data_IF_320445596454
#
_entry.id   IF_320445596454
#
_cell.length_a   1.000
_cell.length_b   1.000
_cell.length_c   1.000
_cell.angle_alpha   90.00
_cell.angle_beta   90.00
_cell.angle_gamma   90.00
#
_symmetry.space_group_name_H-M   'P 1'
#
loop_
_entity.id
_entity.type
_entity.pdbx_description
1 polymer ?
#
# COMPACT_ATOMS: atom_id res chain seq x y z
N UNK A 1 -8.27 2.04 -3.83
CA UNK A 1 -6.69 1.95 -5.34
C UNK A 1 -5.87 1.13 -4.19
N UNK A 2 -5.05 0.14 -4.73
CA UNK A 2 -3.69 0.08 -3.52
C UNK A 2 -2.41 0.39 -3.71
N UNK A 3 -1.46 0.82 -3.28
CA UNK A 3 0.02 1.08 -3.66
C UNK A 3 0.62 0.43 -3.96
N UNK A 4 1.03 0.56 -4.72
CA UNK A 4 2.18 -0.68 -5.65
C UNK A 4 3.57 0.23 -5.76
N UNK A 5 4.73 -0.99 -5.71
CA UNK A 5 6.03 -0.71 -5.88
C UNK A 5 6.35 -1.04 -6.90
N UNK A 6 7.57 -0.42 -7.74
CA UNK A 6 8.74 -1.33 -8.89
C UNK A 6 9.55 -2.04 -7.63
N UNK A 7 10.29 -2.78 -8.50
CA UNK A 7 10.70 -3.95 -7.61
C UNK A 7 12.31 -3.64 -8.48
N UNK A 8 12.40 -3.03 -9.62
CA UNK A 8 13.45 -2.16 -10.32
C UNK A 8 14.14 -0.98 -9.57
N UNK A 9 13.01 0.05 -9.79
CA UNK A 9 13.34 1.59 -9.29
C UNK A 9 13.25 1.65 -7.77
N UNK A 10 12.72 0.84 -7.30
CA UNK A 10 11.62 1.17 -6.44
C UNK A 10 11.25 1.97 -5.62
N UNK A 11 10.64 2.60 -7.01
CA UNK A 11 9.23 3.68 -6.85
C UNK A 11 8.31 3.68 -6.71
N UNK A 12 7.08 3.91 -5.83
CA UNK A 12 5.94 3.90 -5.39
C UNK A 12 5.06 4.58 -6.50
N UNK A 13 3.79 3.39 -6.77
CA UNK A 13 2.95 4.37 -7.56
C UNK A 13 1.27 3.59 -7.56
N UNK A 14 0.57 4.49 -7.93
CA UNK A 14 -0.87 3.43 -7.87
C UNK A 14 -0.96 2.80 -9.00
N UNK A 15 -0.27 3.11 -10.27
CA UNK A 15 -0.10 2.43 -11.91
C UNK A 15 0.31 1.27 -11.58
N UNK A 16 -0.23 0.19 -12.88
CA UNK A 16 0.11 -0.91 -13.09
C UNK A 16 2.25 -0.80 -13.50
N UNK A 17 1.95 0.23 -13.99
CA UNK A 17 3.44 0.19 -14.98
C UNK A 17 4.25 1.81 -13.88
N UNK A 18 5.52 1.21 -13.53
CA UNK A 18 6.20 2.58 -13.11
C UNK A 18 6.29 3.32 -13.94
N UNK A 19 6.04 4.61 -13.15
CA UNK A 19 6.42 5.95 -14.18
C UNK A 19 7.81 6.19 -14.66
N UNK A 20 8.61 5.78 -14.03
CA UNK A 20 10.18 6.09 -14.25
C UNK A 20 10.92 4.72 -15.15
N UNK A 21 10.73 4.10 -14.59
CA UNK A 21 11.30 2.94 -15.87
C UNK A 21 10.26 2.13 -16.56
N UNK A 22 9.21 2.19 -16.60
CA UNK A 22 8.07 1.21 -17.74
C UNK A 22 8.08 -0.12 -16.84
N UNK A 23 8.74 -0.60 -16.09
CA UNK A 23 8.72 -1.93 -15.45
C UNK A 23 7.08 -2.11 -14.56
N UNK A 24 6.62 -3.43 -14.66
CA UNK A 24 5.56 -4.13 -13.98
C UNK A 24 5.89 -3.83 -12.13
N UNK A 25 4.81 -3.13 -11.27
CA UNK A 25 5.23 -2.78 -10.34
C UNK A 25 4.38 -4.03 -9.44
N UNK A 26 4.36 -4.43 -8.35
CA UNK A 26 4.02 -5.54 -7.51
C UNK A 26 3.36 -4.56 -6.25
N UNK A 27 2.16 -5.46 -5.90
CA UNK A 27 1.26 -4.85 -4.37
C UNK A 27 2.76 -4.45 -3.13
N UNK A 28 2.41 -3.40 -2.91
CA UNK A 28 3.64 -2.64 -1.86
C UNK A 28 2.72 -3.10 -0.42
N UNK A 29 3.26 -4.92 -0.43
CA UNK A 29 2.64 -5.41 1.39
C UNK A 29 3.15 -4.70 1.84
N UNK A 30 2.54 -3.47 3.29
CA UNK A 30 3.53 -3.10 4.18
C UNK A 30 3.47 -4.33 5.31
N UNK A 31 4.89 -4.31 6.15
CA UNK A 31 4.82 -5.68 7.04
C UNK A 31 4.35 -4.66 8.27
N UNK A 32 3.87 -3.76 8.58
CA UNK A 32 3.16 -2.85 9.31
C UNK A 32 1.56 -3.36 9.51
N UNK A 33 1.08 -3.45 8.78
CA UNK A 33 -0.49 -3.83 8.76
C UNK A 33 -0.92 -4.76 9.80
N UNK A 34 0.35 -5.75 9.76
CA UNK A 34 -0.41 -7.29 11.31
C UNK A 34 -0.01 -6.45 12.93
N UNK A 35 0.45 -5.66 12.68
CA UNK A 35 0.40 -4.64 13.64
C UNK A 35 -0.66 -4.15 13.97
N UNK A 36 -1.73 -3.52 13.15
CA UNK A 36 -3.09 -3.16 13.59
C UNK A 36 -4.03 -3.69 12.92
N UNK A 37 -3.58 -4.27 12.62
CA UNK A 37 -5.13 -5.73 12.49
C UNK A 37 -5.02 -6.75 13.88
N UNK A 38 -4.59 -6.40 14.60
CA UNK A 38 -4.56 -6.64 16.51
C UNK A 38 -5.66 -5.62 17.09
N UNK A 39 -5.46 -4.21 15.89
CA UNK A 39 -6.18 -3.06 17.15
C UNK A 39 -7.34 -2.35 16.31
N UNK A 40 -7.30 -3.13 14.93
CA UNK A 40 -8.59 -2.48 14.28
C UNK A 40 -10.38 -3.48 15.21
N UNK A 41 -10.28 -4.46 15.97
CA UNK A 41 -11.22 -5.02 16.43
C UNK A 41 -11.96 -3.99 17.52
N UNK A 42 -10.89 -3.37 18.01
CA UNK A 42 -11.39 -2.03 19.30
C UNK A 42 -11.19 -0.75 18.33
N UNK A 43 -11.42 -0.45 17.27
CA UNK A 43 -11.30 1.28 17.03
C UNK A 43 -12.43 0.91 16.76
N UNK A 44 -13.67 1.73 17.30
CA UNK A 44 -14.84 2.10 16.79
C UNK A 44 -14.45 3.31 15.96
N UNK A 45 -14.52 3.67 14.15
CA UNK A 45 -13.53 4.70 13.53
C UNK A 45 -14.67 5.63 14.22
N UNK A 46 -14.58 6.75 14.97
CA UNK A 46 -15.54 7.83 14.60
C UNK A 46 -16.14 8.34 13.22
N UNK A 47 -17.14 8.19 13.06
CA UNK A 47 -17.56 8.62 11.94
C UNK A 47 -17.94 10.17 12.29
N UNK A 48 -17.52 10.90 11.45
CA UNK A 48 -17.81 12.05 11.34
C UNK A 48 -19.11 12.15 10.82
N UNK A 49 -19.86 12.82 11.34
CA UNK A 49 -21.45 13.84 11.67
C UNK A 49 -21.86 14.88 12.37
#
# INVERSE_FOLDING_TARGET
MKLRKCQNCKTYTLKDSCPKCDSKTSNAHYKFLKFFERKLENYSVPSKH
#
